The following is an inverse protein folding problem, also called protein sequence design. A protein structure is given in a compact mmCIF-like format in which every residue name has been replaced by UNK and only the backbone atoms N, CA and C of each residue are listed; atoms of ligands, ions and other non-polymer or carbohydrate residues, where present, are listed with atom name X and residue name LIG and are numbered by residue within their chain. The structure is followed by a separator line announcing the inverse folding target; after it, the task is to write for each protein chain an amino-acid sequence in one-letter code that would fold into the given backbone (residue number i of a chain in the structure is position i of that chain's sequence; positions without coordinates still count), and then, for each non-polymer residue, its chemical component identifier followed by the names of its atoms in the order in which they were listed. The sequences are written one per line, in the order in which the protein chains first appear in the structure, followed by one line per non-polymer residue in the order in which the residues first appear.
data_IF_452461644303
#
_entry.id   IF_452461644303
#
_cell.length_a   1.000
_cell.length_b   1.000
_cell.length_c   1.000
_cell.angle_alpha   90.00
_cell.angle_beta   90.00
_cell.angle_gamma   90.00
#
_symmetry.space_group_name_H-M   'P 1'
#
loop_
_entity.id
_entity.type
_entity.pdbx_description
1 polymer ?
#
# COMPACT_ATOMS: atom_id res chain seq x y z
N UNK A 1 26.12 -0.29 -9.85
CA UNK A 1 25.47 0.67 -9.22
C UNK A 1 23.77 1.07 -9.22
N UNK A 2 23.40 0.94 -7.59
CA UNK A 2 21.80 0.57 -7.83
C UNK A 2 21.21 2.00 -7.93
N UNK A 3 20.25 2.45 -8.74
CA UNK A 3 19.84 4.04 -8.73
C UNK A 3 18.29 3.71 -8.14
N UNK A 4 17.92 5.12 -7.21
CA UNK A 4 16.55 5.27 -6.57
C UNK A 4 15.92 5.51 -7.68
N UNK A 5 14.63 4.47 -7.74
CA UNK A 5 13.24 4.76 -8.49
C UNK A 5 12.66 5.15 -7.62
N UNK A 6 11.87 6.02 -8.20
CA UNK A 6 10.31 6.91 -7.41
C UNK A 6 9.41 6.86 -8.43
N UNK A 7 8.49 6.37 -7.70
CA UNK A 7 6.72 6.23 -8.15
C UNK A 7 5.67 7.11 -7.28
N UNK A 8 5.35 8.15 -7.67
CA UNK A 8 4.35 8.97 -7.60
C UNK A 8 2.82 8.36 -8.18
N UNK A 9 2.20 7.96 -7.14
CA UNK A 9 0.27 7.61 -7.30
C UNK A 9 -0.26 8.90 -8.00
N UNK A 10 -1.34 8.38 -8.42
CA UNK A 10 -2.38 10.01 -8.64
C UNK A 10 -2.70 9.94 -7.23
N UNK A 11 -3.34 11.57 -7.33
CA UNK A 11 -4.04 12.13 -6.09
C UNK A 11 -5.37 11.46 -6.21
N UNK A 12 -6.34 11.00 -5.31
CA UNK A 12 -7.46 10.74 -5.08
C UNK A 12 -7.70 11.66 -3.80
N UNK A 13 -9.46 11.85 -4.17
CA UNK A 13 -9.84 12.11 -2.80
C UNK A 13 -10.70 11.11 -1.99
N UNK A 14 -10.40 11.02 -0.89
CA UNK A 14 -11.01 9.80 -0.08
C UNK A 14 -11.86 10.50 0.70
N UNK A 15 -13.20 10.01 0.78
CA UNK A 15 -14.20 10.50 1.52
C UNK A 15 -14.33 10.51 2.88
N UNK A 16 -13.33 10.23 3.75
CA UNK A 16 -13.28 10.05 5.32
C UNK A 16 -12.29 11.13 5.39
N UNK A 17 -12.39 11.48 6.94
CA UNK A 17 -11.16 12.47 7.63
C UNK A 17 -9.97 11.76 7.88
N UNK A 18 -8.71 12.32 7.27
CA UNK A 18 -7.38 11.86 7.67
C UNK A 18 -7.29 10.70 9.36
N UNK A 19 -8.01 11.38 10.25
CA UNK A 19 -7.85 10.63 11.44
C UNK A 19 -8.69 9.41 11.23
N UNK A 20 -9.14 8.86 10.69
CA UNK A 20 -9.79 7.65 10.31
C UNK A 20 -8.94 6.98 9.30
N UNK A 21 -8.26 7.58 8.84
CA UNK A 21 -7.24 7.19 7.76
C UNK A 21 -6.33 6.51 7.88
N UNK A 22 -5.68 7.71 8.62
CA UNK A 22 -4.67 7.34 9.93
C UNK A 22 -4.94 5.92 10.62
N UNK A 23 -5.67 5.91 10.91
CA UNK A 23 -6.12 4.76 12.09
C UNK A 23 -5.91 3.47 11.08
N UNK A 24 -6.57 3.45 9.81
CA UNK A 24 -6.18 2.23 9.23
C UNK A 24 -5.28 1.89 8.51
N UNK A 25 -4.55 2.87 8.01
CA UNK A 25 -3.23 2.58 7.63
C UNK A 25 -1.72 2.21 8.67
N UNK A 26 -2.24 2.74 9.69
CA UNK A 26 -1.33 2.85 10.87
C UNK A 26 -1.00 1.33 11.51
N UNK A 27 -2.22 0.51 11.12
CA UNK A 27 -2.70 -0.72 12.16
C UNK A 27 -2.16 -1.79 10.87
N UNK A 28 -1.63 -2.57 10.51
CA UNK A 28 -1.00 -3.51 9.36
C UNK A 28 -1.79 -4.88 9.80
N UNK A 29 -2.29 -4.70 11.13
CA UNK A 29 -2.55 -6.40 11.21
C UNK A 29 -4.02 -6.20 11.30
N UNK A 30 -4.29 -4.84 11.53
CA UNK A 30 -5.94 -4.60 11.12
C UNK A 30 -6.24 -4.53 9.94
N UNK A 31 -5.36 -3.64 8.57
CA UNK A 31 -5.41 -3.52 7.34
C UNK A 31 -5.87 -5.00 6.73
N UNK A 32 -5.07 -5.96 7.20
CA UNK A 32 -5.00 -7.25 6.37
C UNK A 32 -5.75 -8.53 6.71
N UNK A 33 -6.39 -8.33 7.55
CA UNK A 33 -7.49 -9.17 8.44
C UNK A 33 -8.45 -9.46 7.05
N UNK A 34 -9.12 -8.49 6.78
CA UNK A 34 -10.35 -9.25 6.00
C UNK A 34 -9.33 -9.31 4.74
N UNK A 35 -8.53 -9.45 4.10
CA UNK A 35 -7.69 -9.97 2.97
C UNK A 35 -7.82 -11.09 2.55
N UNK A 36 -8.72 -11.56 1.43
CA UNK A 36 -8.75 -13.03 1.22
C UNK A 36 -7.77 -13.91 1.10
N UNK A 37 -7.93 -15.16 1.50
CA UNK A 37 -6.20 -15.90 1.43
C UNK A 37 -5.50 -15.95 0.01
N UNK A 38 -6.75 -16.28 -1.01
CA UNK A 38 -6.83 -16.38 -2.58
C UNK A 38 -5.59 -15.55 -2.99
N UNK A 39 -6.13 -14.09 -2.46
CA UNK A 39 -5.10 -13.02 -2.94
C UNK A 39 -4.08 -12.41 -2.44
N UNK A 40 -3.57 -13.11 -1.02
CA UNK A 40 -2.67 -12.82 -0.63
C UNK A 40 -1.83 -13.89 -0.36
N UNK A 41 -1.91 -15.23 -0.72
CA UNK A 41 -1.22 -16.43 -0.06
C UNK A 41 -1.08 -16.49 1.03
N UNK A 42 0.12 -16.80 1.90
CA UNK A 42 0.13 -16.63 3.69
C UNK A 42 0.33 -15.36 4.02
N UNK A 43 -0.02 -14.40 4.95
CA UNK A 43 0.04 -13.48 5.33
C UNK A 43 0.08 -13.50 6.95
N UNK A 44 1.22 -13.35 7.41
CA UNK A 44 1.30 -12.71 8.63
C UNK A 44 1.50 -11.58 9.00
N UNK A 45 0.75 -10.99 10.14
CA UNK A 45 0.72 -9.32 10.36
C UNK A 45 0.60 -9.21 11.84
N UNK A 46 1.26 -8.02 12.16
CA UNK A 46 0.71 -7.57 13.67
C UNK A 46 0.62 -6.28 13.34
N UNK A 47 0.55 -5.04 14.61
CA UNK A 47 0.37 -3.65 14.04
C UNK A 47 1.37 -2.66 13.10
N UNK A 48 2.93 -3.44 13.34
CA UNK A 48 4.33 -2.69 13.12
C UNK A 48 4.27 -3.55 11.78
N UNK A 49 4.11 -4.75 11.36
CA UNK A 49 4.83 -5.01 10.03
C UNK A 49 3.93 -6.23 10.19
N UNK A 50 4.28 -6.95 8.73
CA UNK A 50 3.72 -7.19 7.67
C UNK A 50 4.30 -8.53 6.80
N UNK A 51 4.41 -10.10 6.96
CA UNK A 51 5.19 -10.39 5.67
C UNK A 51 4.08 -11.05 4.78
N UNK A 52 4.52 -11.57 3.67
CA UNK A 52 3.58 -11.97 2.85
C UNK A 52 4.14 -13.12 2.00
N UNK A 53 3.99 -14.19 1.74
CA UNK A 53 4.55 -15.46 1.00
C UNK A 53 3.50 -15.55 0.03
N UNK A 54 4.10 -15.76 -1.44
CA UNK A 54 2.84 -15.78 -2.80
C UNK A 54 3.52 -16.12 -3.38
N UNK A 55 3.54 -17.40 -4.23
CA UNK A 55 3.86 -18.16 -4.93
C UNK A 55 5.51 -17.94 -5.26
N UNK A 56 6.16 -18.07 -3.79
CA UNK A 56 7.67 -18.38 -3.77
C UNK A 56 8.51 -17.29 -3.46
N UNK A 57 7.74 -16.12 -3.45
CA UNK A 57 8.01 -15.04 -3.50
C UNK A 57 7.71 -14.35 -2.11
N UNK A 58 8.87 -13.54 -1.10
CA UNK A 58 8.51 -13.47 -0.19
C UNK A 58 8.79 -11.84 -0.06
N UNK A 59 7.69 -10.68 0.97
CA UNK A 59 7.45 -9.75 0.96
C UNK A 59 7.48 -9.29 2.59
N UNK A 60 8.24 -8.35 3.04
CA UNK A 60 8.07 -8.26 4.24
C UNK A 60 7.96 -6.58 4.39
N UNK A 61 7.46 -6.10 5.01
CA UNK A 61 6.71 -4.60 5.60
C UNK A 61 6.96 -4.31 7.08
N UNK A 62 7.89 -3.42 7.27
CA UNK A 62 7.31 -2.75 8.65
C UNK A 62 7.43 -1.37 8.36
N UNK A 63 6.46 -0.97 9.63
CA UNK A 63 6.12 0.84 9.66
C UNK A 63 7.47 1.25 10.46
N UNK A 64 7.92 2.24 9.28
CA UNK A 64 9.31 2.93 9.73
C UNK A 64 8.84 4.29 10.23
N UNK A 65 7.66 5.06 10.07
CA UNK A 65 7.36 6.39 10.18
C UNK A 65 6.13 6.33 10.42
N UNK A 66 5.34 6.43 11.10
CA UNK A 66 3.63 7.53 11.81
C UNK A 66 4.22 9.06 11.93
N UNK A 67 3.55 9.73 11.05
CA UNK A 67 2.61 11.21 11.53
C UNK A 67 1.37 11.16 11.45
N UNK A 68 1.02 11.57 12.79
CA UNK A 68 0.10 11.76 12.88
C UNK A 68 -1.11 12.24 11.82
N UNK A 69 -2.11 11.75 11.64
CA UNK A 69 -3.39 12.40 10.05
C UNK A 69 -2.13 12.87 8.67
N UNK A 70 -1.43 12.55 8.43
CA UNK A 70 -0.39 13.20 7.77
C UNK A 70 0.35 12.19 6.56
N UNK A 71 1.05 11.14 7.40
CA UNK A 71 1.87 10.10 6.74
C UNK A 71 2.16 8.97 7.80
N UNK A 72 2.29 8.10 6.89
CA UNK A 72 2.40 6.45 7.18
C UNK A 72 3.81 5.49 6.50
N UNK A 73 4.91 5.57 6.51
CA UNK A 73 6.06 5.08 6.06
C UNK A 73 6.13 3.23 6.22
N UNK A 74 6.12 2.84 5.23
CA UNK A 74 6.44 1.35 4.89
C UNK A 74 7.75 1.11 4.10
N UNK A 75 8.32 0.27 5.29
CA UNK A 75 9.79 -0.11 4.45
C UNK A 75 10.13 -1.50 4.29
N UNK A 76 10.91 -2.09 3.26
CA UNK A 76 11.19 -3.36 3.74
C UNK A 76 12.02 -3.68 4.89
N UNK A 77 11.59 -5.15 5.13
CA UNK A 77 12.38 -5.71 7.09
C UNK A 77 13.41 -6.27 6.67
N UNK A 78 14.15 -5.43 5.51
CA UNK A 78 15.57 -6.15 5.54
C UNK A 78 15.58 -7.50 4.93
N UNK A 79 14.56 -7.98 4.94
CA UNK A 79 14.76 -9.84 3.85
C UNK A 79 13.89 -10.18 3.06
N UNK A 80 14.02 -8.95 2.46
CA UNK A 80 12.99 -9.15 0.94
C UNK A 80 14.10 -8.97 0.05
N UNK A 81 13.56 -9.45 -1.23
CA UNK A 81 14.76 -9.54 -1.98
C UNK A 81 14.68 -8.17 -2.69
N UNK A 82 13.83 -7.22 -2.29
CA UNK A 82 13.75 -5.94 -2.92
C UNK A 82 14.32 -4.71 -1.30
N UNK A 83 15.18 -3.72 -1.89
CA UNK A 83 14.78 -2.59 -0.87
C UNK A 83 13.82 -1.83 -1.12
N UNK A 84 12.33 -1.65 -0.73
CA UNK A 84 11.65 -0.80 -0.88
C UNK A 84 11.03 0.32 -0.51
N UNK A 85 10.27 1.15 -0.12
CA UNK A 85 9.39 1.83 1.05
C UNK A 85 8.38 2.42 0.54
N UNK A 86 7.33 2.11 0.92
CA UNK A 86 6.18 2.97 0.50
C UNK A 86 5.40 4.21 1.21
N UNK A 87 5.24 4.77 0.97
CA UNK A 87 4.45 6.12 1.82
C UNK A 87 3.04 6.62 1.66
N UNK A 88 2.32 6.55 2.26
CA UNK A 88 1.02 6.68 1.91
C UNK A 88 0.78 8.40 2.69
N UNK A 89 0.39 9.01 1.52
CA UNK A 89 0.75 10.80 2.34
C UNK A 89 -1.47 10.71 2.24
N UNK A 90 -1.32 12.07 3.41
CA UNK A 90 -2.81 12.32 3.46
C UNK A 90 -2.95 13.75 3.55
N UNK A 91 -3.77 14.59 3.29
CA UNK A 91 -4.19 15.93 3.56
C UNK A 91 -5.36 16.30 3.82
N UNK A 92 -5.68 16.97 4.65
CA UNK A 92 -7.26 16.95 4.85
C UNK A 92 -8.01 18.17 3.65
N UNK A 93 -8.95 17.70 3.51
CA UNK A 93 -9.72 18.51 2.39
C UNK A 93 -11.06 19.13 2.98
N UNK A 94 -11.34 19.73 3.98
CA UNK A 94 -12.62 20.16 4.42
C UNK A 94 -12.60 19.15 5.74
N UNK A 95 -13.81 18.86 6.63
CA UNK A 95 -13.71 17.98 7.83
C UNK A 95 -14.07 16.73 7.65
N UNK A 96 -13.84 16.25 6.55
CA UNK A 96 -14.88 14.51 5.97
C UNK A 96 -14.19 14.24 4.76
N UNK A 97 -13.01 14.89 4.42
CA UNK A 97 -12.45 14.02 2.91
C UNK A 97 -10.66 14.33 2.89
N UNK A 98 -10.18 13.77 2.28
CA UNK A 98 -8.67 13.64 2.92
C UNK A 98 -8.32 13.67 1.13
N UNK A 99 -7.04 14.26 1.02
CA UNK A 99 -6.38 14.09 -0.50
C UNK A 99 -5.66 13.22 -0.05
N UNK A 100 -5.00 11.88 -0.78
CA UNK A 100 -4.17 10.84 -0.75
C UNK A 100 -3.63 10.70 -1.35
N UNK A 101 -2.56 9.82 -1.54
CA UNK A 101 -1.69 9.69 -2.59
C UNK A 101 -0.50 8.58 -2.57
N UNK A 102 -0.16 7.63 -3.09
CA UNK A 102 0.45 6.59 -2.58
C UNK A 102 2.18 7.42 -3.33
N UNK A 103 3.53 7.14 -2.64
CA UNK A 103 4.85 7.28 -3.37
C UNK A 103 5.08 5.37 -3.15
N UNK A 104 5.76 5.04 -3.83
CA UNK A 104 6.72 4.17 -3.78
C UNK A 104 8.53 4.54 -4.20
N UNK A 105 9.21 4.19 -3.59
CA UNK A 105 10.52 4.36 -3.86
C UNK A 105 11.73 2.69 -3.99
N UNK A 106 12.22 2.49 -4.49
CA UNK A 106 12.67 1.46 -4.60
C UNK A 106 14.11 1.11 -5.26
N UNK A 107 15.06 0.67 -5.12
CA UNK A 107 16.31 0.96 -5.64
C UNK A 107 16.33 -0.56 -6.36
N UNK A 108 16.81 -0.61 -7.39
CA UNK A 108 16.78 -1.87 -8.34
C UNK A 108 17.83 -0.91 -9.47
N UNK A 109 18.75 -2.56 -9.89
CA UNK A 109 19.52 -2.20 -10.64
C UNK A 109 19.41 -2.49 -12.43
N UNK A 110 20.33 -2.00 -13.09
CA UNK A 110 19.88 -1.78 -14.79
C UNK A 110 18.74 -3.23 -15.00
N UNK A 111 18.89 -4.45 -14.99
CA UNK A 111 18.25 -5.73 -15.24
C UNK A 111 17.04 -5.48 -14.23
N UNK A 112 17.33 -5.45 -13.22
CA UNK A 112 15.80 -5.62 -12.73
C UNK A 112 14.72 -4.10 -13.19
N UNK A 113 15.33 -2.83 -13.20
CA UNK A 113 14.56 -1.70 -13.73
C UNK A 113 14.12 -1.99 -15.76
N UNK A 114 15.17 -2.96 -16.10
CA UNK A 114 13.85 -3.66 -17.16
C UNK A 114 12.74 -4.11 -17.22
N UNK A 115 12.88 -5.68 -15.73
CA UNK A 115 12.21 -6.14 -15.97
C UNK A 115 11.00 -5.86 -15.32
N UNK A 116 11.11 -5.12 -14.31
CA UNK A 116 10.02 -4.46 -13.59
C UNK A 116 9.69 -2.91 -12.74
N UNK A 117 10.25 -2.48 -13.96
CA UNK A 117 10.34 -0.90 -13.57
C UNK A 117 9.08 -0.46 -14.54
N UNK A 118 8.22 -1.01 -15.56
CA UNK A 118 6.90 -0.29 -15.76
C UNK A 118 6.00 -1.02 -14.93
N UNK A 119 6.24 -1.81 -13.98
CA UNK A 119 5.15 -2.43 -13.91
C UNK A 119 4.83 -1.89 -12.01
N UNK A 120 5.54 -1.28 -11.55
CA UNK A 120 5.86 -0.45 -10.70
C UNK A 120 4.54 0.90 -10.25
N UNK A 121 4.62 1.19 -11.65
CA UNK A 121 3.54 2.71 -11.80
C UNK A 121 2.15 1.76 -11.61
N UNK A 122 1.72 0.71 -12.82
CA UNK A 122 0.79 -0.07 -12.92
C UNK A 122 0.67 -0.78 -10.90
N UNK A 123 0.94 -0.99 -10.33
CA UNK A 123 1.02 -1.91 -9.14
C UNK A 123 0.00 -0.68 -7.89
N UNK A 124 1.16 0.99 -8.15
CA UNK A 124 0.84 1.96 -7.52
C UNK A 124 -0.50 2.42 -7.66
N UNK A 125 -0.85 2.68 -8.82
CA UNK A 125 -1.81 2.95 -9.35
C UNK A 125 -3.21 1.44 -9.56
N UNK A 126 -3.34 0.77 -9.23
CA UNK A 126 -3.98 0.01 -9.05
C UNK A 126 -4.28 -0.26 -7.35
N UNK A 127 -3.32 0.04 -6.40
CA UNK A 127 -3.26 0.15 -5.29
C UNK A 127 -4.00 1.24 -4.95
N UNK A 128 -4.07 2.39 -5.43
CA UNK A 128 -4.53 3.72 -5.39
C UNK A 128 -6.30 3.70 -5.75
N UNK A 129 -6.36 3.14 -6.51
CA UNK A 129 -7.77 2.33 -7.45
C UNK A 129 -8.54 1.25 -6.66
N UNK A 130 -7.84 0.69 -5.68
CA UNK A 130 -8.57 -0.33 -4.52
C UNK A 130 -8.72 0.89 -3.34
N UNK A 131 -8.01 1.42 -2.80
CA UNK A 131 -8.24 2.20 -1.82
C UNK A 131 -9.36 2.97 -1.78
N UNK A 132 -9.41 4.28 -2.96
CA UNK A 132 -10.25 4.85 -3.35
C UNK A 132 -11.86 4.32 -3.23
N UNK A 133 -11.97 3.16 -4.29
CA UNK A 133 -13.31 2.93 -4.03
C UNK A 133 -13.58 1.97 -2.88
N UNK A 134 -13.02 1.07 -2.01
CA UNK A 134 -13.08 0.51 -0.48
C UNK A 134 -13.46 1.37 0.25
N UNK A 135 -12.87 3.13 0.21
CA UNK A 135 -12.68 3.95 1.55
C UNK A 135 -14.40 4.57 0.62
N UNK A 136 -14.11 4.70 -0.39
CA UNK A 136 -15.48 5.87 -1.02
C UNK A 136 -16.59 4.94 -0.68
N UNK A 137 -16.55 3.55 -0.97
CA UNK A 137 -17.92 3.14 -0.94
C UNK A 137 -18.73 2.34 0.70
N UNK A 138 -17.16 2.75 1.40
CA UNK A 138 -17.69 2.64 3.15
C UNK A 138 -18.31 3.82 3.58
N UNK A 139 -17.61 5.27 2.89
CA UNK A 139 -18.11 6.40 3.24
C UNK A 139 -19.54 6.68 2.44
N UNK A 140 -20.03 5.92 1.66
CA UNK A 140 -21.52 5.58 1.26
C UNK A 140 -22.42 4.93 1.73
N UNK A 141 -21.87 4.24 3.03
CA UNK A 141 -23.00 3.52 3.46
C UNK A 141 -22.66 2.21 3.26
N UNK A 142 -21.94 2.17 1.87
CA UNK A 142 -21.98 0.31 1.90
C UNK A 142 -20.54 -0.18 3.08
N UNK A 143 -20.91 -1.49 3.01
CA UNK A 143 -19.59 -2.60 4.22
C UNK A 143 -18.26 -1.95 3.12
N UNK A 144 -17.22 -2.18 3.96
CA UNK A 144 -16.04 -2.46 3.42
C UNK A 144 -15.65 -3.95 2.45
N UNK A 145 -15.94 -4.07 1.33
CA UNK A 145 -15.86 -5.39 0.86
C UNK A 145 -14.68 -5.94 0.48
N UNK A 146 -13.35 -5.79 0.91
CA UNK A 146 -12.55 -6.15 0.06
C UNK A 146 -12.37 -7.68 -0.78
N UNK A 147 -13.40 -8.46 -0.36
CA UNK A 147 -12.56 -9.05 -1.40
C UNK A 147 -12.81 -9.29 -3.01
N UNK A 148 -13.48 -8.00 -3.27
CA UNK A 148 -13.10 -7.32 -4.94
C UNK A 148 -11.74 -7.24 -5.24
N UNK A 149 -11.38 -7.06 -4.20
CA UNK A 149 -9.43 -6.54 -4.33
C UNK A 149 -8.90 -7.31 -4.80
N UNK A 150 -8.36 -7.23 -5.88
CA UNK A 150 -7.45 -7.98 -6.71
C UNK A 150 -6.06 -7.93 -6.34
N UNK A 151 -4.92 -8.83 -7.04
CA UNK A 151 -3.68 -8.56 -6.50
C UNK A 151 -3.11 -7.57 -7.57
N UNK A 152 -2.62 -6.66 -7.06
CA UNK A 152 -1.89 -5.15 -8.09
C UNK A 152 -1.28 -5.96 -9.51
N UNK A 153 -0.33 -6.72 -9.56
CA UNK A 153 0.10 -6.83 -10.52
C UNK A 153 0.58 -8.51 -10.60
N UNK A 154 0.70 -9.01 -11.85
CA UNK A 154 0.60 -10.92 -11.80
C UNK A 154 2.08 -10.96 -11.87
N UNK A 155 2.76 -11.48 -10.75
CA UNK A 155 4.51 -12.33 -10.94
C UNK A 155 4.32 -13.27 -11.64
N UNK A 156 3.23 -13.99 -11.65
CA UNK A 156 3.99 -15.42 -12.58
C UNK A 156 3.91 -15.56 -14.05
#
# INVERSE_FOLDING_TARGET
MSDVTTVKGREVMLKRPPMVLFGMFSDLGALVQNVPEEYGGKITADRDSVRIEYKGISLGFVVARREPFSLVVLKDDGKSFLNFSVSFHMEPMGLDSTLFHIELETELNFMMKMMIGNKLQEMVDSITDQVEKAVNAAAAGQPMDISEIKPPVNFS
#
